data_IF_623939898290
#
_entry.id   IF_623939898290
#
_cell.length_a   1.000
_cell.length_b   1.000
_cell.length_c   1.000
_cell.angle_alpha   90.00
_cell.angle_beta   90.00
_cell.angle_gamma   90.00
#
_symmetry.space_group_name_H-M   'P 1'
#
loop_
_entity.id
_entity.type
_entity.pdbx_description
1 polymer ?
#
# COMPACT_ATOMS: atom_id res chain seq x y z
N UNK A 1 -9.26 -7.96 27.19
CA UNK A 1 -9.75 -6.92 26.03
C UNK A 1 -9.69 -7.65 24.77
N UNK A 2 -10.39 -6.85 23.98
CA UNK A 2 -10.46 -7.63 22.37
C UNK A 2 -9.34 -6.52 22.19
N UNK A 3 -8.05 -6.46 20.82
CA UNK A 3 -7.46 -5.52 20.84
C UNK A 3 -8.18 -5.31 18.92
N UNK A 4 -7.96 -3.52 19.45
CA UNK A 4 -8.65 -3.01 18.30
C UNK A 4 -8.07 -3.09 16.97
N UNK A 5 -8.26 -3.37 16.30
CA UNK A 5 -8.29 -4.14 14.79
C UNK A 5 -7.93 -2.47 13.72
N UNK A 6 -6.55 -2.19 13.21
CA UNK A 6 -6.48 -0.78 12.91
C UNK A 6 -6.02 -1.37 11.25
N UNK A 7 -5.77 -0.84 9.88
CA UNK A 7 -5.72 -0.82 8.65
C UNK A 7 -4.75 -0.02 8.75
N UNK A 8 -3.84 0.31 8.12
CA UNK A 8 -2.22 0.88 7.61
C UNK A 8 -3.12 2.37 6.89
N UNK A 9 -4.17 1.91 5.99
CA UNK A 9 -4.80 2.90 5.55
C UNK A 9 -5.54 4.05 6.36
N UNK A 10 -5.48 4.07 7.62
CA UNK A 10 -6.12 5.11 8.96
C UNK A 10 -5.15 5.44 9.53
N UNK A 11 -3.43 5.18 9.39
CA UNK A 11 -2.36 5.65 9.56
C UNK A 11 -2.03 6.97 8.86
N UNK A 12 -2.26 6.78 7.43
CA UNK A 12 -1.85 7.66 6.53
C UNK A 12 -1.81 9.13 6.99
N UNK A 13 -1.01 9.98 6.60
CA UNK A 13 -0.63 11.03 6.83
C UNK A 13 -0.76 11.59 8.80
N UNK A 14 -1.15 10.38 9.44
CA UNK A 14 -0.95 11.11 10.97
C UNK A 14 0.31 11.51 11.62
N UNK A 15 0.44 12.53 12.52
CA UNK A 15 1.60 13.09 12.95
C UNK A 15 1.94 12.14 13.32
N UNK A 16 3.18 12.53 13.87
CA UNK A 16 4.18 11.53 14.58
C UNK A 16 4.94 12.84 15.73
N UNK A 17 4.96 12.65 17.07
CA UNK A 17 5.16 13.20 18.26
C UNK A 17 5.69 12.51 19.08
N UNK A 18 6.99 13.16 19.43
CA UNK A 18 7.60 12.68 20.32
C UNK A 18 6.98 13.13 21.48
N UNK A 19 6.88 12.37 22.98
CA UNK A 19 6.21 12.74 24.03
C UNK A 19 6.81 13.56 24.84
N UNK A 20 7.97 12.96 24.53
CA UNK A 20 9.02 13.95 26.14
C UNK A 20 9.20 15.41 25.89
N UNK A 21 9.19 15.60 24.58
CA UNK A 21 9.52 16.95 23.70
C UNK A 21 8.35 17.90 22.98
N UNK A 22 7.34 16.74 22.91
CA UNK A 22 6.38 17.37 22.20
C UNK A 22 6.51 17.82 20.91
N UNK A 23 7.91 17.46 20.33
CA UNK A 23 7.82 18.26 18.86
C UNK A 23 7.68 17.15 17.85
N UNK A 24 7.41 17.95 16.83
CA UNK A 24 6.97 16.74 15.38
C UNK A 24 8.04 16.42 14.86
N UNK A 25 8.06 14.98 15.02
CA UNK A 25 8.97 14.38 14.55
C UNK A 25 8.40 13.79 12.69
N UNK A 26 7.45 14.12 12.34
CA UNK A 26 6.97 13.93 10.81
C UNK A 26 5.42 13.72 10.87
N UNK A 27 5.33 12.97 9.79
CA UNK A 27 4.31 12.19 9.33
C UNK A 27 4.46 10.64 9.15
N UNK A 28 3.26 9.73 9.91
CA UNK A 28 3.39 8.24 9.52
C UNK A 28 3.19 8.31 7.72
N UNK A 29 4.32 7.28 7.03
CA UNK A 29 4.84 6.96 6.09
C UNK A 29 4.06 5.39 5.43
N UNK A 30 4.77 4.48 6.47
CA UNK A 30 4.38 3.22 6.00
C UNK A 30 5.31 1.69 6.86
N UNK A 31 3.99 0.60 7.20
CA UNK A 31 4.64 -0.16 8.10
C UNK A 31 6.04 -0.81 8.11
N UNK A 32 6.46 -1.68 8.86
CA UNK A 32 7.88 -2.11 8.91
C UNK A 32 7.15 -3.29 9.53
N UNK A 33 7.31 -4.59 8.49
CA UNK A 33 6.97 -5.70 9.31
C UNK A 33 8.18 -6.90 9.12
N UNK A 34 7.87 -7.58 9.88
CA UNK A 34 8.55 -8.86 10.01
C UNK A 34 8.05 -10.63 9.03
N UNK A 35 8.52 -10.36 7.86
CA UNK A 35 8.23 -11.46 6.86
C UNK A 35 7.81 -12.90 7.81
N UNK A 36 9.06 -13.28 8.44
CA UNK A 36 8.90 -14.70 9.47
C UNK A 36 7.99 -14.49 10.25
N UNK A 37 7.85 -13.80 11.41
CA UNK A 37 6.95 -13.62 12.10
C UNK A 37 5.62 -13.06 11.88
N UNK A 38 5.69 -12.39 10.71
CA UNK A 38 4.60 -12.16 10.11
C UNK A 38 3.49 -11.08 11.01
N UNK A 39 4.26 -9.82 11.29
CA UNK A 39 4.01 -8.80 12.40
C UNK A 39 4.74 -7.35 11.96
N UNK A 40 4.14 -6.34 12.60
CA UNK A 40 4.40 -4.85 12.60
C UNK A 40 5.85 -4.87 13.61
N UNK A 41 6.80 -4.45 13.06
CA UNK A 41 7.76 -4.24 14.20
C UNK A 41 8.14 -2.94 14.10
N UNK A 42 7.56 -1.88 13.21
CA UNK A 42 7.58 -0.19 13.36
C UNK A 42 6.70 0.36 12.28
N UNK A 43 7.16 1.26 11.90
CA UNK A 43 7.12 2.37 11.03
C UNK A 43 7.73 3.29 10.36
N UNK A 44 7.67 3.56 9.22
CA UNK A 44 8.74 4.61 8.60
C UNK A 44 8.00 5.87 9.09
N UNK A 45 8.81 6.95 10.06
CA UNK A 45 8.16 8.43 9.71
C UNK A 45 9.04 9.26 8.73
N UNK A 46 8.55 9.81 7.97
CA UNK A 46 8.80 10.99 6.96
C UNK A 46 8.58 12.26 7.25
N UNK A 47 9.88 12.89 7.09
CA UNK A 47 9.81 14.21 7.10
C UNK A 47 10.69 15.42 6.65
N UNK A 48 11.15 16.64 6.28
CA UNK A 48 11.30 17.80 5.02
C UNK A 48 10.21 17.84 4.24
N UNK A 49 10.95 18.32 3.18
CA UNK A 49 10.82 18.66 1.98
C UNK A 49 10.61 17.51 1.20
N UNK A 50 8.58 16.94 0.50
CA UNK A 50 8.34 15.79 -0.05
C UNK A 50 8.87 14.56 0.78
N UNK A 51 9.00 14.27 1.70
CA UNK A 51 9.12 13.18 3.10
C UNK A 51 10.93 12.75 2.48
N UNK A 52 11.65 13.50 1.91
CA UNK A 52 13.42 12.68 1.84
C UNK A 52 13.97 12.68 3.26
N UNK A 53 13.80 13.22 4.28
CA UNK A 53 14.22 12.24 5.19
C UNK A 53 13.00 10.94 6.15
N UNK A 54 13.89 10.36 6.30
CA UNK A 54 13.05 8.43 6.44
C UNK A 54 13.81 8.15 8.30
N UNK A 55 12.56 8.51 9.04
CA UNK A 55 13.34 7.83 10.15
C UNK A 55 12.43 6.47 10.45
N UNK A 56 13.17 5.23 10.65
CA UNK A 56 12.24 3.95 10.96
C UNK A 56 12.15 4.07 12.99
N UNK A 57 11.36 3.92 12.95
CA UNK A 57 10.60 3.43 14.38
C UNK A 57 10.24 2.28 14.98
N UNK A 58 10.46 1.47 16.08
CA UNK A 58 10.40 0.28 16.05
C UNK A 58 9.09 0.45 17.04
N UNK A 59 8.19 -0.51 16.71
CA UNK A 59 6.68 -0.88 17.58
C UNK A 59 7.26 -0.40 18.84
N UNK A 60 8.34 -1.09 19.94
CA UNK A 60 8.21 -0.72 21.07
C UNK A 60 9.10 0.66 21.10
N UNK A 61 8.75 1.81 20.39
CA UNK A 61 9.33 3.23 20.85
C UNK A 61 7.61 3.66 20.23
N UNK A 62 6.81 3.08 20.21
CA UNK A 62 4.99 3.45 20.02
C UNK A 62 4.50 3.36 21.40
N UNK A 63 3.97 4.80 22.02
CA UNK A 63 3.35 4.56 23.45
C UNK A 63 1.82 4.39 23.00
N UNK A 64 0.95 5.13 22.12
CA UNK A 64 -0.52 5.28 21.53
C UNK A 64 -0.35 5.66 20.02
N UNK A 65 -1.41 5.25 19.57
CA UNK A 65 -2.20 5.78 18.46
C UNK A 65 -3.48 5.99 18.56
N UNK A 66 -3.81 7.72 18.59
CA UNK A 66 -5.01 8.57 18.61
C UNK A 66 -4.97 8.40 17.27
N UNK A 67 -6.24 9.12 17.36
CA UNK A 67 -6.85 9.65 16.31
C UNK A 67 -6.35 10.24 15.20
N UNK A 68 -5.89 11.21 15.58
CA UNK A 68 -5.04 12.34 14.81
C UNK A 68 -3.68 12.30 15.25
N UNK A 69 -3.39 11.32 16.00
CA UNK A 69 -1.58 11.21 15.85
C UNK A 69 -1.16 10.22 16.89
N UNK A 70 0.24 10.40 16.74
CA UNK A 70 0.99 8.83 17.08
C UNK A 70 2.30 9.13 18.02
N UNK A 71 1.96 8.99 19.10
CA UNK A 71 2.93 9.48 20.30
C UNK A 71 3.61 8.58 20.37
N UNK A 72 5.53 8.80 20.35
CA UNK A 72 6.53 7.73 20.51
C UNK A 72 7.04 8.09 21.00
N UNK A 73 7.95 7.70 22.40
CA UNK A 73 9.32 7.76 22.92
C UNK A 73 10.23 7.47 22.13
N UNK A 74 11.11 8.19 22.00
CA UNK A 74 12.49 7.76 21.01
C UNK A 74 13.17 7.21 22.27
N UNK A 75 13.54 6.07 22.26
CA UNK A 75 14.48 5.38 22.75
C UNK A 75 15.37 5.64 22.05
N UNK A 76 17.04 5.96 22.48
CA UNK A 76 18.37 5.71 22.26
C UNK A 76 18.84 4.25 21.91
N UNK A 77 18.04 3.12 21.99
CA UNK A 77 18.02 2.00 22.75
C UNK A 77 18.76 0.91 21.12
N UNK A 78 19.94 0.94 21.28
CA UNK A 78 20.59 -0.13 20.27
C UNK A 78 19.73 -1.36 19.51
N UNK A 79 19.74 -0.78 17.90
CA UNK A 79 19.37 -2.16 17.31
C UNK A 79 19.22 -3.39 17.85
N UNK A 80 18.38 -3.66 18.30
CA UNK A 80 18.35 -5.94 18.40
C UNK A 80 17.63 -6.09 17.56
N UNK A 81 18.30 -6.21 16.74
CA UNK A 81 17.68 -6.89 15.15
C UNK A 81 18.16 -8.75 15.54
N UNK A 82 17.02 -9.17 16.43
CA UNK A 82 17.05 -10.68 16.34
C UNK A 82 16.13 -11.06 15.58
N UNK A 83 16.34 -11.45 13.48
CA UNK A 83 15.50 -11.87 13.07
C UNK A 83 16.03 -11.19 11.54
N UNK A 84 15.23 -11.71 10.50
CA UNK A 84 15.52 -11.25 9.28
C UNK A 84 15.25 -9.39 8.86
N UNK A 85 15.74 -9.02 8.22
CA UNK A 85 15.43 -7.26 8.36
C UNK A 85 13.86 -6.71 7.96
N UNK A 86 13.52 -6.02 8.80
CA UNK A 86 12.39 -5.61 8.49
C UNK A 86 12.06 -5.20 7.21
N UNK A 87 11.00 -5.23 6.81
CA UNK A 87 10.49 -4.62 5.25
C UNK A 87 9.54 -4.10 5.26
N UNK A 88 9.21 -2.64 4.48
CA UNK A 88 8.08 -2.41 4.18
C UNK A 88 7.37 -2.78 3.75
N UNK A 89 5.70 -2.57 4.38
CA UNK A 89 4.92 -3.20 4.06
C UNK A 89 4.31 -3.17 2.24
N UNK A 90 4.30 -4.26 1.81
CA UNK A 90 3.78 -5.05 0.36
C UNK A 90 2.70 -3.70 0.28
N UNK A 91 2.01 -2.70 -0.20
CA UNK A 91 1.49 -1.89 -0.41
C UNK A 91 1.76 -1.90 -2.04
N UNK A 92 0.65 -1.79 -2.69
CA UNK A 92 0.99 -1.65 -4.10
C UNK A 92 1.73 -2.80 -4.82
N UNK A 93 2.09 -3.85 -4.13
CA UNK A 93 2.22 -4.76 -4.55
C UNK A 93 1.73 -5.89 -5.43
N UNK A 94 2.41 -6.73 -6.52
CA UNK A 94 1.18 -7.48 -6.59
C UNK A 94 1.63 -8.98 -6.45
N UNK A 95 -0.18 -9.46 -6.25
CA UNK A 95 0.37 -10.59 -5.92
C UNK A 95 0.12 -11.90 -7.18
N UNK A 96 0.48 -13.27 -6.69
CA UNK A 96 1.16 -14.37 -7.66
C UNK A 96 0.76 -15.41 -6.32
N UNK A 97 -0.39 -16.78 -7.42
CA UNK A 97 0.43 -17.89 -6.35
C UNK A 97 1.69 -18.09 -7.02
N UNK A 98 1.62 -19.03 -6.04
CA UNK A 98 2.88 -20.45 -5.97
C UNK A 98 2.63 -21.43 -7.38
N UNK A 99 1.35 -21.19 -7.78
CA UNK A 99 1.35 -21.65 -9.42
C UNK A 99 1.78 -20.86 -10.38
N UNK A 100 2.29 -19.84 -10.08
CA UNK A 100 2.75 -18.39 -11.35
C UNK A 100 1.18 -17.70 -11.69
N UNK A 101 0.26 -17.80 -10.94
CA UNK A 101 -1.03 -16.95 -11.42
C UNK A 101 -0.95 -15.61 -10.95
N UNK A 102 -1.35 -14.43 -11.77
CA UNK A 102 -2.06 -13.23 -11.19
C UNK A 102 -2.54 -13.02 -10.49
N UNK A 103 -3.05 -12.16 -8.98
CA UNK A 103 -4.09 -12.43 -8.41
C UNK A 103 -5.07 -10.99 -8.53
N UNK A 104 -4.18 -10.22 -8.46
CA UNK A 104 -4.27 -8.49 -7.66
C UNK A 104 -3.46 -7.98 -7.32
N UNK A 105 -3.65 -6.99 -6.30
CA UNK A 105 -2.48 -5.70 -6.15
C UNK A 105 -3.02 -5.56 -4.16
N UNK A 106 -1.92 -5.79 -3.67
CA UNK A 106 -2.07 -5.22 -2.19
C UNK A 106 -2.43 -4.08 -1.90
N UNK A 107 -3.32 -3.71 -1.70
CA UNK A 107 -3.87 -2.10 -1.06
C UNK A 107 -3.93 -2.10 0.49
N UNK A 108 -3.95 -2.88 1.16
CA UNK A 108 -3.92 -2.38 2.77
C UNK A 108 -3.46 -3.79 3.10
N UNK A 109 -3.69 -3.06 4.51
CA UNK A 109 -3.31 -4.72 5.75
C UNK A 109 -4.22 -4.05 6.91
N UNK A 110 -4.27 -5.16 7.97
CA UNK A 110 -5.42 -5.34 9.02
C UNK A 110 -4.02 -5.93 10.40
N UNK A 111 -4.06 -5.08 11.23
CA UNK A 111 -3.07 -5.60 12.48
C UNK A 111 -3.82 -5.32 13.61
N UNK A 112 -3.35 -5.85 14.79
CA UNK A 112 -3.93 -5.44 16.30
C UNK A 112 -2.86 -4.51 16.73
N UNK A 113 -3.61 -3.68 17.14
CA UNK A 113 -3.08 -2.11 18.10
C UNK A 113 -2.40 -2.67 18.59
N UNK A 114 -2.59 -4.00 19.81
CA UNK A 114 -1.94 -3.75 21.11
C UNK A 114 -0.13 -4.71 20.89
N UNK A 115 -0.30 -5.24 20.07
CA UNK A 115 1.32 -5.98 19.48
C UNK A 115 1.81 -6.27 18.10
N UNK A 116 0.78 -5.73 17.02
CA UNK A 116 1.19 -5.51 15.94
C UNK A 116 0.89 -6.56 15.08
N UNK A 117 0.48 -7.93 16.22
CA UNK A 117 -0.05 -9.10 15.32
C UNK A 117 -0.68 -8.95 13.95
N UNK A 118 -0.07 -9.14 12.62
CA UNK A 118 -1.40 -8.97 11.15
C UNK A 118 -1.98 -9.98 11.32
N UNK A 119 -3.02 -9.31 10.87
CA UNK A 119 -4.26 -10.25 11.30
C UNK A 119 -4.71 -10.89 9.80
N UNK A 120 -4.32 -9.62 8.72
CA UNK A 120 -4.50 -10.08 7.20
C UNK A 120 -3.83 -9.10 6.05
N UNK A 121 -3.51 -9.15 4.53
CA UNK A 121 -3.60 -8.69 3.48
C UNK A 121 -4.81 -7.93 3.05
N UNK A 122 -4.98 -6.89 2.30
CA UNK A 122 -5.83 -6.67 1.92
C UNK A 122 -5.30 -6.35 0.59
N UNK A 123 -6.31 -6.98 -0.33
CA UNK A 123 -6.10 -6.49 -1.87
C UNK A 123 -7.21 -6.45 -3.02
N UNK A 124 -7.12 -5.86 -4.09
CA UNK A 124 -8.01 -5.75 -4.90
C UNK A 124 -7.65 -6.67 -6.45
N UNK A 125 -8.79 -6.79 -7.12
CA UNK A 125 -8.79 -7.70 -8.18
C UNK A 125 -10.01 -7.18 -9.87
N UNK A 126 -8.87 -7.16 -10.31
CA UNK A 126 -9.49 -5.97 -11.87
C UNK A 126 -10.68 -7.70 -12.30
N UNK A 127 -11.18 -8.30 -11.93
CA UNK A 127 -11.77 -9.52 -12.40
C UNK A 127 -10.60 -10.71 -12.68
N UNK A 128 -10.64 -11.75 -12.12
CA UNK A 128 -9.71 -12.82 -12.52
C UNK A 128 -10.53 -14.48 -12.05
N UNK A 129 -10.78 -15.04 -13.30
CA UNK A 129 -11.42 -16.18 -13.25
C UNK A 129 -12.52 -16.30 -12.53
N UNK A 130 -13.71 -15.41 -13.30
CA UNK A 130 -15.11 -15.19 -12.41
C UNK A 130 -15.17 -14.79 -11.33
N UNK A 131 -14.48 -14.18 -10.45
CA UNK A 131 -14.20 -13.81 -9.43
C UNK A 131 -14.51 -12.37 -9.54
N UNK A 132 -15.54 -11.60 -9.19
CA UNK A 132 -16.17 -10.28 -9.08
C UNK A 132 -14.98 -9.64 -8.76
N UNK A 133 -14.81 -8.41 -8.89
CA UNK A 133 -14.47 -6.88 -8.65
C UNK A 133 -15.03 -6.64 -7.03
N UNK A 134 -13.82 -6.91 -6.23
CA UNK A 134 -13.87 -6.07 -5.04
C UNK A 134 -12.66 -6.43 -3.81
N UNK A 135 -12.81 -6.35 -2.86
CA UNK A 135 -11.78 -6.28 -1.39
C UNK A 135 -11.81 -8.11 -1.25
N UNK A 136 -10.65 -8.16 -1.14
CA UNK A 136 -10.47 -9.55 -0.74
C UNK A 136 -9.32 -9.70 0.39
N UNK A 137 -9.39 -10.74 1.21
CA UNK A 137 -7.84 -10.73 2.58
C UNK A 137 -7.47 -11.84 2.12
N UNK A 138 -6.20 -12.07 2.64
CA UNK A 138 -4.81 -12.83 2.05
C UNK A 138 -4.57 -12.88 3.91
N UNK A 139 -4.67 -14.23 4.96
CA UNK A 139 -4.29 -14.46 5.60
C UNK A 139 -3.12 -14.66 5.63
N UNK A 140 -1.91 -14.02 6.70
CA UNK A 140 -0.46 -13.83 6.82
C UNK A 140 0.05 -15.19 6.60
N UNK A 141 -0.81 -16.59 7.03
CA UNK A 141 0.07 -17.62 6.86
C UNK A 141 -0.11 -18.62 5.46
N UNK A 142 -0.71 -17.56 4.90
CA UNK A 142 -0.67 -18.14 3.30
C UNK A 142 0.26 -17.06 2.42
N UNK A 143 0.71 -16.22 2.40
CA UNK A 143 2.02 -15.96 2.03
C UNK A 143 3.01 -16.64 2.26
N UNK A 144 3.91 -17.18 0.97
CA UNK A 144 4.61 -17.96 0.94
C UNK A 144 6.06 -16.54 0.81
N UNK A 145 5.91 -15.93 0.28
CA UNK A 145 7.45 -14.95 0.22
C UNK A 145 6.60 -13.51 -0.56
N UNK A 146 7.42 -12.61 0.23
CA UNK A 146 7.60 -11.12 -0.06
C UNK A 146 8.52 -10.75 -0.41
N UNK A 147 8.28 -10.67 -1.77
CA UNK A 147 9.51 -9.86 -2.54
C UNK A 147 9.61 -8.06 -2.75
N UNK A 148 10.23 -7.55 -3.39
CA UNK A 148 10.75 -5.73 -3.77
C UNK A 148 8.87 -5.67 -4.94
N UNK A 149 8.67 -6.06 -5.19
CA UNK A 149 7.28 -5.98 -6.04
C UNK A 149 6.08 -6.63 -5.79
N UNK A 150 5.95 -7.90 -5.81
CA UNK A 150 5.11 -9.13 -5.50
C UNK A 150 5.50 -9.96 -3.78
N UNK A 151 4.55 -10.67 -4.19
CA UNK A 151 4.12 -11.18 -2.65
C UNK A 151 3.86 -12.37 -3.55
N UNK A 152 4.23 -13.42 -3.32
CA UNK A 152 3.72 -15.15 -3.43
C UNK A 152 2.82 -15.47 -2.28
N UNK A 153 1.94 -16.01 -2.49
CA UNK A 153 0.10 -16.74 -1.81
C UNK A 153 0.04 -18.46 -1.83
N UNK A 154 0.06 -18.83 -1.54
CA UNK A 154 -0.46 -19.83 -1.89
C UNK A 154 -2.17 -20.43 -2.44
N UNK A 155 -2.00 -20.75 -3.38
CA UNK A 155 -2.84 -21.29 -4.46
C UNK A 155 -4.01 -21.40 -4.10
N UNK A 156 -4.13 -21.96 -2.70
CA UNK A 156 -5.61 -21.82 -1.70
C UNK A 156 -6.49 -21.02 -1.44
N UNK A 157 -5.80 -19.43 -1.67
CA UNK A 157 -6.01 -18.28 -1.91
C UNK A 157 -6.84 -17.71 -3.08
N UNK A 158 -6.55 -18.35 -3.99
CA UNK A 158 -7.28 -18.23 -5.68
C UNK A 158 -8.34 -19.12 -5.79
N UNK A 159 -8.47 -20.17 -4.90
CA UNK A 159 -9.38 -21.37 -5.55
C UNK A 159 -10.23 -20.77 -4.74
N UNK A 160 -10.20 -19.80 -3.30
CA UNK A 160 -11.13 -20.05 -2.23
C UNK A 160 -11.29 -18.61 -1.87
N UNK A 161 -11.22 -17.23 -2.57
CA UNK A 161 -11.18 -16.01 -1.92
C UNK A 161 -12.49 -15.37 -1.14
N UNK A 162 -11.79 -15.52 0.62
CA UNK A 162 -12.36 -14.66 1.14
C UNK A 162 -12.55 -13.28 0.90
N UNK A 163 -13.59 -12.80 1.04
CA UNK A 163 -14.52 -11.04 0.71
C UNK A 163 -14.17 -10.72 2.14
N UNK A 164 -13.25 -9.39 1.77
CA UNK A 164 -13.03 -8.24 3.23
C UNK A 164 -14.49 -7.49 2.91
N UNK A 165 -15.32 -7.33 4.20
CA UNK A 165 -16.57 -7.10 3.87
C UNK A 165 -16.91 -6.06 5.25
N UNK A 166 -15.43 -5.51 6.25
CA UNK A 166 -15.43 -4.42 7.35
C UNK A 166 -14.60 -3.31 6.80
N UNK A 167 -15.94 -2.27 7.16
CA UNK A 167 -15.66 -0.83 7.43
C UNK A 167 -15.69 -0.19 6.17
N UNK A 168 -16.74 0.13 5.28
CA UNK A 168 -16.86 1.02 4.42
C UNK A 168 -16.85 2.65 4.52
N UNK A 169 -16.72 2.74 6.00
CA UNK A 169 -16.28 4.54 5.89
C UNK A 169 -15.35 5.19 4.97
N UNK A 170 -13.90 4.47 5.01
CA UNK A 170 -12.92 5.33 4.15
C UNK A 170 -11.67 5.07 2.99
N UNK A 171 -12.08 3.95 2.80
CA UNK A 171 -11.70 3.35 1.45
C UNK A 171 -11.82 3.68 0.32
N UNK A 172 -12.98 4.00 -0.23
CA UNK A 172 -13.39 4.57 -1.56
C UNK A 172 -12.81 5.77 -2.15
N UNK A 173 -11.86 6.60 -0.56
CA UNK A 173 -11.68 7.83 -1.41
C UNK A 173 -9.70 7.47 -1.62
N UNK A 174 -9.60 6.18 -1.06
CA UNK A 174 -7.62 5.87 -1.22
C UNK A 174 -7.64 5.39 -2.65
N UNK A 175 -9.12 4.56 -3.15
CA UNK A 175 -8.92 3.86 -4.43
C UNK A 175 -8.78 5.18 -5.72
N UNK A 176 -9.74 5.85 -5.24
CA UNK A 176 -9.78 7.08 -5.95
C UNK A 176 -8.69 7.78 -6.50
N UNK A 177 -8.41 7.92 -4.85
CA UNK A 177 -6.66 8.75 -4.81
C UNK A 177 -5.55 7.96 -5.67
N UNK A 178 -5.55 6.49 -5.73
CA UNK A 178 -4.32 5.79 -5.73
C UNK A 178 -4.93 5.43 -7.99
N UNK A 179 -5.94 5.41 -8.34
CA UNK A 179 -6.25 5.71 -10.03
C UNK A 179 -6.02 7.07 -10.31
N UNK A 180 -5.75 8.25 -9.47
CA UNK A 180 -5.78 9.47 -10.12
C UNK A 180 -4.30 9.29 -10.51
N UNK A 181 -3.22 9.18 -9.90
CA UNK A 181 -2.03 8.70 -9.65
C UNK A 181 -1.70 8.36 -11.20
N UNK A 182 -2.22 7.22 -11.62
CA UNK A 182 -1.86 6.84 -13.23
C UNK A 182 -2.93 7.12 -14.30
N UNK A 183 -3.80 8.60 -13.93
CA UNK A 183 -4.51 9.28 -15.14
C UNK A 183 -3.83 10.45 -15.45
N UNK A 184 -2.86 11.09 -14.80
CA UNK A 184 -2.29 12.42 -14.26
C UNK A 184 -0.41 12.40 -15.55
N UNK A 185 -0.70 10.99 -16.03
CA UNK A 185 0.64 11.15 -17.16
C UNK A 185 0.17 10.57 -18.82
N UNK A 186 -0.82 10.44 -18.94
CA UNK A 186 -1.50 10.61 -20.38
C UNK A 186 -2.23 11.53 -20.89
N UNK A 187 -2.21 12.75 -20.36
CA UNK A 187 -2.84 13.99 -20.60
C UNK A 187 -1.86 14.66 -21.56
N UNK A 188 -0.75 14.75 -22.08
CA UNK A 188 0.53 15.22 -22.24
C UNK A 188 0.62 14.60 -23.75
N UNK A 189 0.48 13.01 -23.88
CA UNK A 189 0.12 12.48 -25.17
C UNK A 189 -1.04 12.57 -26.21
N UNK A 190 -2.23 12.54 -25.69
CA UNK A 190 -3.17 12.86 -26.21
C UNK A 190 -3.23 14.08 -27.34
N UNK A 191 -2.67 15.08 -26.60
CA UNK A 191 -2.58 16.59 -27.40
C UNK A 191 -1.56 16.67 -28.59
N UNK A 192 -0.55 15.27 -28.69
CA UNK A 192 0.49 15.55 -29.15
C UNK A 192 -0.15 14.34 -30.82
N UNK A 193 -0.70 13.48 -30.34
CA UNK A 193 -1.88 12.09 -31.03
C UNK A 193 -2.40 13.47 -32.09
N UNK A 194 -3.45 14.32 -31.59
CA UNK A 194 -4.52 14.55 -32.21
C UNK A 194 -3.73 15.79 -33.83
N UNK A 195 -2.44 16.42 -33.49
CA UNK A 195 -2.20 17.45 -34.25
C UNK A 195 -1.51 16.21 -35.21
N UNK A 196 -0.79 14.63 -35.24
CA UNK A 196 -0.42 14.15 -35.77
C UNK A 196 -1.51 13.45 -36.96
N UNK A 197 -2.27 13.04 -36.19
CA UNK A 197 -3.70 12.96 -37.58
C UNK A 197 -4.00 13.99 -38.24
N UNK A 198 -3.87 15.31 -38.02
CA UNK A 198 -4.51 16.09 -38.16
C UNK A 198 -3.64 16.29 -39.97
N UNK A 199 -2.19 16.49 -39.47
CA UNK A 199 -1.65 16.34 -40.84
C UNK A 199 -1.80 15.44 -41.74
N UNK A 200 -2.09 14.10 -40.90
CA UNK A 200 -2.09 13.60 -42.20
C UNK A 200 -3.41 13.07 -43.49
N UNK A 201 -4.65 13.76 -43.01
CA UNK A 201 -5.87 13.31 -43.18
C UNK A 201 -5.67 14.60 -44.56
N UNK A 202 -5.10 16.09 -44.24
CA UNK A 202 -4.98 17.10 -44.63
C UNK A 202 -4.11 16.75 -46.10
N UNK A 203 -3.11 15.71 -46.76
CA UNK A 203 -1.85 15.60 -47.04
C UNK A 203 -2.83 14.28 -48.36
N UNK A 204 -3.94 13.77 -48.30
CA UNK A 204 -4.76 12.91 -49.00
C UNK A 204 -5.81 13.76 -49.60
N UNK A 205 -6.04 15.14 -49.16
CA UNK A 205 -6.99 15.75 -49.85
C UNK A 205 -6.97 16.53 -51.29
N UNK A 206 -5.36 16.35 -51.25
CA UNK A 206 -5.01 17.70 -52.46
C UNK A 206 -4.62 16.91 -53.75
N UNK A 207 -4.75 15.73 -53.97
CA UNK A 207 -4.49 14.90 -55.16
C UNK A 207 -5.44 14.64 -55.84
N UNK A 208 -7.02 15.10 -55.59
CA UNK A 208 -7.90 14.49 -56.54
C UNK A 208 -8.84 15.11 -57.17
N UNK A 209 -8.32 16.66 -57.84
CA UNK A 209 -8.72 17.57 -58.72
C UNK A 209 -7.55 18.24 -59.57
N UNK A 210 -7.61 17.25 -60.55
CA UNK A 210 -7.13 17.52 -61.75
C UNK A 210 -7.77 16.98 -63.25
N UNK A 211 -9.14 17.03 -63.18
CA UNK A 211 -9.14 16.87 -64.72
C UNK A 211 -10.26 17.36 -65.43
#
# INVERSE_FOLDING_TARGET
>A
MAADSLKQSDLLNRLILDRQTTEELGRFGQLLIDPHAQRVVGFICKSGFMGSQRLALAWSEIESIGKDSILVKQQDSQRQTVGSAPIEAPIGHEIWTDQGERIGKVVDLVFASDRGDLQHYIFTTGGWKGIVEGLYQIPPLAVSSLGKKRIIVLDSVAQAPQRYTEGLGDTVTQVADFLKEDVAQTQQDVAAFKEGAQKFIQRFTDKDTEA
#
